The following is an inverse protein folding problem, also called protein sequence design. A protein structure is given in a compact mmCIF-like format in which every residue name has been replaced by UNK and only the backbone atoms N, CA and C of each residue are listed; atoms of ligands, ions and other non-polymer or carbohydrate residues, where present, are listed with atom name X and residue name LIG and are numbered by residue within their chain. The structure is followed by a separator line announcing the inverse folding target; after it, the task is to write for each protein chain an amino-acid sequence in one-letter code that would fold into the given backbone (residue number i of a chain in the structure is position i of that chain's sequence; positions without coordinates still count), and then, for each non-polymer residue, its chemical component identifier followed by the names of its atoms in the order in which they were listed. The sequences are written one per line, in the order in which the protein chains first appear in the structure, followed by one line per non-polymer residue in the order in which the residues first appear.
data_IF_390376347651
#
_entry.id   IF_390376347651
#
_cell.length_a   1.000
_cell.length_b   1.000
_cell.length_c   1.000
_cell.angle_alpha   90.00
_cell.angle_beta   90.00
_cell.angle_gamma   90.00
#
_symmetry.space_group_name_H-M   'P 1'
#
loop_
_entity.id
_entity.type
_entity.pdbx_description
1 polymer ?
#
# COMPACT_ATOMS: atom_id res chain seq x y z
N UNK A 1 17.59 15.56 24.16
CA UNK A 1 17.35 15.45 22.95
C UNK A 1 17.01 14.88 22.16
N UNK A 2 15.79 14.19 22.41
CA UNK A 2 15.53 13.06 21.60
C UNK A 2 15.17 12.94 19.81
N UNK A 3 16.14 12.49 19.30
CA UNK A 3 16.19 12.27 18.00
C UNK A 3 15.26 11.86 17.50
N UNK A 4 14.22 13.15 17.03
CA UNK A 4 13.24 13.13 16.12
C UNK A 4 13.46 12.57 14.51
N UNK A 5 14.06 11.72 14.41
CA UNK A 5 14.32 11.23 13.50
C UNK A 5 13.97 9.74 13.35
N UNK A 6 12.73 9.09 12.34
CA UNK A 6 12.46 8.23 11.78
C UNK A 6 13.39 6.93 10.79
N UNK A 7 12.89 5.62 10.97
CA UNK A 7 13.61 4.55 10.21
C UNK A 7 12.74 4.27 9.34
N UNK A 8 12.63 5.25 8.17
CA UNK A 8 11.07 4.33 6.95
C UNK A 8 11.69 3.47 5.99
N UNK A 9 10.84 2.63 6.19
CA UNK A 9 10.64 1.57 4.79
C UNK A 9 9.00 1.57 4.23
N UNK A 10 9.06 1.22 3.03
CA UNK A 10 8.28 0.98 2.24
C UNK A 10 7.77 -0.71 2.01
N UNK A 11 6.31 -1.19 2.51
CA UNK A 11 5.82 -2.07 1.74
C UNK A 11 5.08 -2.21 0.73
N UNK A 12 5.25 -2.53 -0.31
CA UNK A 12 4.38 -2.74 -1.69
C UNK A 12 3.36 -3.48 -2.01
N UNK A 13 2.27 -3.61 -2.04
CA UNK A 13 1.43 -5.05 -2.27
C UNK A 13 0.39 -4.62 -3.57
N UNK A 14 0.16 -5.93 -3.74
CA UNK A 14 -1.11 -5.79 -5.15
C UNK A 14 -2.58 -6.06 -4.34
N UNK A 15 -3.62 -5.54 -4.46
CA UNK A 15 -4.55 -5.59 -3.81
C UNK A 15 -5.79 -5.42 -4.89
N UNK A 16 -7.45 -6.41 -4.35
CA UNK A 16 -7.61 -6.85 -3.48
C UNK A 16 -6.82 -8.29 -3.49
N UNK A 17 -6.40 -8.43 -2.23
CA UNK A 17 -5.56 -9.96 -2.45
C UNK A 17 -6.27 -12.01 -2.34
N UNK A 18 -7.39 -11.45 -2.56
CA UNK A 18 -7.91 -12.70 -3.40
C UNK A 18 -7.73 -13.05 -4.87
N UNK A 19 -7.25 -11.64 -5.58
CA UNK A 19 -7.13 -11.31 -7.23
C UNK A 19 -5.65 -11.97 -7.05
N UNK A 20 -5.14 -11.18 -6.32
CA UNK A 20 -2.91 -11.05 -6.36
C UNK A 20 -2.31 -12.06 -5.04
N UNK A 21 -3.20 -13.15 -4.85
CA UNK A 21 -2.89 -13.96 -3.53
C UNK A 21 -1.48 -14.53 -3.73
N UNK A 22 -0.92 -15.07 -5.43
CA UNK A 22 0.17 -15.40 -5.47
C UNK A 22 1.60 -14.47 -5.35
N UNK A 23 0.97 -13.05 -5.62
CA UNK A 23 1.89 -12.38 -5.50
C UNK A 23 2.60 -11.90 -4.36
N UNK A 24 3.53 -11.82 -4.26
CA UNK A 24 4.45 -11.51 -2.85
C UNK A 24 4.47 -9.77 -2.44
N UNK A 25 4.26 -9.76 -0.93
CA UNK A 25 4.64 -8.31 -0.58
C UNK A 25 6.02 -8.30 -0.54
N UNK A 26 6.70 -6.78 -1.37
CA UNK A 26 7.85 -6.57 -1.57
C UNK A 26 8.01 -5.06 -0.29
N UNK A 27 9.33 -5.38 0.39
CA UNK A 27 9.88 -4.09 0.55
C UNK A 27 10.87 -3.96 0.30
N UNK A 28 10.89 -2.38 0.50
CA UNK A 28 12.14 -1.46 0.43
C UNK A 28 13.68 -2.04 1.63
N UNK A 29 14.32 -1.66 0.80
CA UNK A 29 15.56 -0.93 2.49
C UNK A 29 15.08 -0.31 3.41
N UNK A 30 15.50 -0.32 4.67
CA UNK A 30 15.27 0.57 5.97
C UNK A 30 16.02 1.57 5.41
N UNK A 31 15.88 3.02 6.11
CA UNK A 31 15.88 4.66 5.89
C UNK A 31 16.66 4.67 6.96
N UNK A 32 17.86 4.86 7.18
CA UNK A 32 17.97 5.20 9.02
C UNK A 32 17.80 6.46 9.18
N UNK A 33 17.30 7.24 10.49
CA UNK A 33 17.43 8.90 10.74
C UNK A 33 17.24 9.43 9.84
N UNK A 34 15.95 9.20 8.95
CA UNK A 34 15.67 10.41 8.34
C UNK A 34 13.88 10.56 7.65
N UNK A 35 13.53 11.82 7.85
CA UNK A 35 12.17 11.83 7.74
C UNK A 35 11.71 12.11 6.18
N UNK A 36 12.75 12.35 5.38
CA UNK A 36 12.72 12.34 3.96
C UNK A 36 13.75 11.35 3.26
N UNK A 37 13.05 9.96 3.25
CA UNK A 37 14.04 8.76 2.66
C UNK A 37 13.76 9.20 0.68
N UNK A 38 15.08 8.82 0.48
CA UNK A 38 15.50 8.48 -0.82
C UNK A 38 15.43 7.07 -0.99
N UNK A 39 14.73 6.23 -1.49
CA UNK A 39 14.86 4.58 -1.81
C UNK A 39 15.64 4.34 -3.06
N UNK A 40 15.67 4.71 -4.36
CA UNK A 40 15.91 4.31 -5.38
C UNK A 40 15.91 2.86 -6.04
N UNK A 41 14.97 2.35 -5.50
CA UNK A 41 14.71 1.07 -5.55
C UNK A 41 13.55 0.60 -6.96
N UNK A 42 13.62 -0.82 -7.54
CA UNK A 42 13.08 -1.47 -8.60
C UNK A 42 12.40 -2.75 -8.11
N UNK A 43 11.51 -2.82 -8.24
CA UNK A 43 10.57 -4.16 -7.93
C UNK A 43 9.90 -4.16 -9.16
N UNK A 44 10.00 -5.54 -9.52
CA UNK A 44 9.20 -6.37 -10.36
C UNK A 44 8.24 -7.53 -9.65
N UNK A 45 7.20 -7.70 -10.54
CA UNK A 45 5.87 -8.64 -10.15
C UNK A 45 5.56 -9.22 -11.45
N UNK A 46 5.25 -10.52 -11.16
CA UNK A 46 4.70 -10.87 -12.04
C UNK A 46 3.13 -11.33 -12.02
N UNK A 47 2.37 -10.49 -12.97
CA UNK A 47 0.64 -10.11 -12.90
C UNK A 47 0.40 -10.38 -14.05
N UNK A 48 -0.47 -10.56 -14.06
CA UNK A 48 -1.73 -10.56 -16.10
C UNK A 48 -2.31 -9.28 -15.97
N UNK A 49 -2.64 -9.00 -16.73
CA UNK A 49 -3.55 -8.03 -17.64
C UNK A 49 -4.81 -7.89 -16.94
N UNK A 50 -5.32 -9.12 -16.96
CA UNK A 50 -6.62 -9.67 -16.22
C UNK A 50 -6.67 -9.20 -15.29
N UNK A 51 -5.91 -9.50 -14.60
CA UNK A 51 -5.72 -9.21 -12.82
C UNK A 51 -5.96 -7.19 -12.93
N UNK A 52 -4.81 -6.76 -13.68
CA UNK A 52 -4.65 -5.27 -13.62
C UNK A 52 -6.16 -4.67 -13.80
N UNK A 53 -6.53 -5.32 -14.59
CA UNK A 53 -8.21 -4.41 -15.16
C UNK A 53 -9.25 -4.92 -14.37
N UNK A 54 -9.07 -5.75 -13.26
CA UNK A 54 -10.22 -6.01 -12.52
C UNK A 54 -10.47 -5.01 -11.65
N UNK A 55 -11.77 -4.53 -11.73
CA UNK A 55 -12.89 -3.52 -11.12
C UNK A 55 -12.38 -3.57 -9.55
N UNK A 56 -11.29 -2.42 -9.43
CA UNK A 56 -10.60 -1.82 -8.01
C UNK A 56 -9.50 -2.38 -7.89
N UNK A 57 -8.99 -2.96 -8.62
CA UNK A 57 -7.31 -3.70 -8.91
C UNK A 57 -6.26 -2.24 -8.24
N UNK A 58 -5.89 -2.40 -7.24
CA UNK A 58 -4.58 -1.07 -7.18
C UNK A 58 -3.32 -1.62 -6.35
N UNK A 59 -2.23 -0.63 -6.37
CA UNK A 59 -1.12 -1.03 -5.79
C UNK A 59 -0.76 -0.37 -4.91
N UNK A 60 -0.72 -0.77 -3.98
CA UNK A 60 -0.96 -0.11 -2.24
C UNK A 60 0.75 -0.13 -1.62
N UNK A 61 0.90 1.17 -1.76
CA UNK A 61 2.40 1.59 -0.64
C UNK A 61 1.99 1.96 0.65
N UNK A 62 2.55 0.72 1.68
CA UNK A 62 2.63 1.08 3.06
C UNK A 62 3.65 2.18 3.47
N UNK A 63 3.82 3.02 4.12
CA UNK A 63 5.04 3.23 4.64
C UNK A 63 5.01 3.23 6.51
N UNK A 64 6.23 2.50 6.61
CA UNK A 64 6.44 2.02 8.12
C UNK A 64 7.62 2.49 8.33
N UNK A 65 7.51 2.86 9.93
CA UNK A 65 8.66 3.24 10.97
C UNK A 65 9.25 1.94 11.10
N UNK A 66 10.42 2.13 11.37
CA UNK A 66 11.45 0.68 12.07
C UNK A 66 12.09 1.24 13.36
N UNK A 67 10.94 0.18 14.48
CA UNK A 67 11.82 0.36 15.28
C UNK A 67 12.51 -0.65 16.05
N UNK A 68 13.98 -0.66 16.60
CA UNK A 68 14.64 -1.27 16.68
C UNK A 68 14.30 -2.15 18.25
N UNK A 69 13.94 -1.35 19.13
CA UNK A 69 13.09 -1.80 20.39
C UNK A 69 11.54 -1.64 20.87
N UNK A 70 10.99 -1.47 20.19
CA UNK A 70 9.24 -1.66 19.95
C UNK A 70 9.03 -2.01 18.71
N UNK A 71 7.17 -1.96 18.54
CA UNK A 71 6.73 -2.40 17.43
C UNK A 71 7.06 -1.55 16.09
N UNK A 72 6.82 -2.52 14.59
CA UNK A 72 7.28 -1.10 13.64
C UNK A 72 5.52 0.08 14.00
N UNK A 73 5.99 1.48 13.63
CA UNK A 73 5.23 2.28 13.87
C UNK A 73 4.53 2.52 11.92
N UNK A 74 2.97 2.70 11.89
CA UNK A 74 2.28 3.01 10.76
C UNK A 74 2.65 3.81 10.26
N UNK A 75 3.10 4.84 9.60
CA UNK A 75 3.45 6.25 8.81
C UNK A 75 2.44 6.91 8.07
N UNK A 76 1.71 5.72 6.93
CA UNK A 76 0.69 6.06 5.81
C UNK A 76 0.53 5.81 4.64
N UNK A 77 -0.11 5.48 4.07
CA UNK A 77 -0.44 4.87 2.99
C UNK A 77 -0.75 5.72 1.74
N UNK A 78 -0.38 4.66 0.64
CA UNK A 78 -0.58 5.61 -1.04
C UNK A 78 -1.09 4.81 -2.08
N UNK A 79 -2.14 4.66 -2.82
CA UNK A 79 -2.32 4.16 -3.77
C UNK A 79 -2.12 4.08 -5.54
N UNK A 80 -2.36 3.42 -5.83
CA UNK A 80 -2.34 3.34 -7.75
C UNK A 80 -3.17 2.55 -7.98
N UNK A 81 -4.17 3.16 -8.94
CA UNK A 81 -5.06 2.38 -9.66
C UNK A 81 -4.27 1.47 -11.09
N UNK A 82 -4.05 -0.17 -10.95
CA UNK A 82 -3.95 -0.51 -11.95
C UNK A 82 -4.02 -0.53 -13.15
N UNK A 83 -5.52 0.02 -13.29
CA UNK A 83 -6.00 0.40 -14.99
C UNK A 83 -5.50 1.29 -15.23
N UNK A 84 -4.81 2.44 -14.31
CA UNK A 84 -4.49 3.62 -15.03
C UNK A 84 -2.88 3.41 -15.11
N UNK A 85 -1.90 2.69 -15.02
CA UNK A 85 -0.84 2.03 -15.28
C UNK A 85 -0.68 1.86 -16.81
N UNK A 86 0.08 2.70 -17.73
CA UNK A 86 0.64 2.37 -19.43
C UNK A 86 1.09 1.17 -19.06
N UNK A 87 0.50 0.58 -20.43
CA UNK A 87 0.45 -0.81 -21.14
C UNK A 87 -1.08 -1.73 -20.65
N UNK A 88 -1.51 -1.28 -19.51
CA UNK A 88 -2.60 -2.38 -19.03
C UNK A 88 -3.80 -1.93 -19.24
N UNK A 89 -4.18 -0.86 -20.16
CA UNK A 89 -4.59 -0.58 -21.12
C UNK A 89 -4.94 -0.92 -22.35
N UNK A 90 -3.13 -1.48 -22.85
CA UNK A 90 -3.21 -1.25 -24.07
C UNK A 90 -2.47 -0.49 -24.94
N UNK A 91 -2.53 0.78 -24.22
CA UNK A 91 -1.23 1.52 -24.86
C UNK A 91 -0.04 0.78 -25.02
N UNK A 92 0.79 1.25 -26.22
CA UNK A 92 2.24 1.07 -26.45
C UNK A 92 2.85 2.46 -25.47
N UNK A 93 3.85 1.38 -24.69
CA UNK A 93 4.48 2.49 -24.54
C UNK A 93 6.04 2.44 -24.76
N UNK A 94 6.75 3.68 -25.30
CA UNK A 94 7.91 3.87 -25.90
C UNK A 94 9.02 3.67 -24.86
N UNK A 95 9.02 2.59 -23.69
CA UNK A 95 10.04 2.48 -23.08
C UNK A 95 9.76 3.06 -21.66
N UNK A 96 10.65 2.94 -20.67
CA UNK A 96 10.39 3.25 -18.86
C UNK A 96 10.88 4.25 -19.11
N UNK A 97 11.92 4.55 -19.55
CA UNK A 97 12.03 6.15 -19.29
C UNK A 97 11.22 7.32 -19.95
N UNK A 98 10.14 7.24 -20.54
CA UNK A 98 9.11 7.74 -21.21
C UNK A 98 8.12 8.10 -19.78
N UNK A 99 8.27 7.62 -19.06
CA UNK A 99 7.30 7.59 -18.05
C UNK A 99 7.42 8.48 -16.72
N UNK A 100 6.24 9.73 -16.60
CA UNK A 100 6.20 10.68 -15.68
C UNK A 100 6.24 9.76 -14.30
N UNK A 101 7.08 10.62 -13.37
CA UNK A 101 6.86 10.32 -12.20
C UNK A 101 5.70 10.84 -11.44
N UNK A 102 5.03 9.90 -10.98
CA UNK A 102 3.20 9.92 -9.93
C UNK A 102 3.83 10.51 -8.75
N UNK A 103 3.57 11.32 -8.38
CA UNK A 103 3.12 12.12 -7.01
C UNK A 103 1.96 11.49 -6.36
N UNK A 104 2.48 10.75 -5.31
CA UNK A 104 0.96 10.47 -4.75
C UNK A 104 0.82 10.48 -3.19
N UNK A 105 -0.62 11.40 -2.90
CA UNK A 105 -0.49 11.99 -1.81
C UNK A 105 -0.56 10.67 -0.42
N UNK A 106 0.16 10.96 0.63
CA UNK A 106 0.28 9.68 1.54
C UNK A 106 -0.82 10.14 2.76
N UNK A 107 -1.44 9.07 2.77
CA UNK A 107 -3.30 9.01 3.20
C UNK A 107 -2.72 8.53 4.46
N UNK A 108 -3.67 8.87 6.23
CA UNK A 108 -3.27 8.19 7.21
C UNK A 108 -4.90 7.93 7.67
N UNK A 109 -5.24 6.70 7.50
CA UNK A 109 -6.42 6.39 7.81
C UNK A 109 -6.92 7.19 9.32
N UNK A 110 -7.97 7.71 9.06
CA UNK A 110 -8.69 8.19 10.53
C UNK A 110 -10.05 7.57 10.40
N UNK A 111 -9.97 6.92 11.67
CA UNK A 111 -11.58 6.22 12.16
C UNK A 111 -12.55 7.34 11.83
N UNK A 112 -13.17 7.17 11.12
CA UNK A 112 -14.15 8.26 11.38
C UNK A 112 -16.01 7.36 11.65
N UNK A 113 -16.43 7.79 12.49
CA UNK A 113 -17.85 6.83 12.91
C UNK A 113 -19.08 6.95 11.62
N UNK A 114 -19.41 5.66 11.71
CA UNK A 114 -19.80 5.41 10.48
C UNK A 114 -19.44 5.72 9.36
N UNK A 115 -18.26 5.31 9.20
CA UNK A 115 -17.31 4.88 8.23
C UNK A 115 -17.56 3.64 6.98
N UNK A 116 -16.96 3.60 6.16
CA UNK A 116 -16.93 2.67 5.07
C UNK A 116 -16.55 1.15 6.22
N UNK A 117 -15.63 1.11 7.23
CA UNK A 117 -15.39 0.32 7.87
C UNK A 117 -16.23 -0.03 9.26
N UNK A 118 -17.26 0.13 8.99
CA UNK A 118 -18.69 0.05 10.06
C UNK A 118 -19.62 -0.65 9.10
N UNK A 119 -19.94 -0.10 7.99
CA UNK A 119 -20.41 -0.56 6.59
C UNK A 119 -19.72 -2.04 6.38
N UNK A 120 -18.58 -2.37 6.09
CA UNK A 120 -18.29 -3.48 6.03
C UNK A 120 -18.25 -4.45 7.38
N UNK A 121 -18.31 -4.29 8.40
CA UNK A 121 -18.05 -5.00 9.30
C UNK A 121 -19.65 -5.35 9.81
N UNK A 122 -20.59 -4.93 9.30
CA UNK A 122 -21.51 -5.12 9.78
C UNK A 122 -22.32 -5.80 8.52
N UNK A 123 -21.30 -6.26 7.52
CA UNK A 123 -21.62 -7.51 6.51
C UNK A 123 -21.24 -8.96 7.47
N UNK A 124 -21.67 -9.30 8.42
CA UNK A 124 -21.83 -10.74 9.00
C UNK A 124 -21.69 -11.78 7.92
N UNK A 125 -22.24 -11.62 6.93
CA UNK A 125 -22.29 -12.60 6.21
C UNK A 125 -21.26 -12.76 4.68
N UNK A 126 -20.82 -11.36 4.87
CA UNK A 126 -19.09 -11.54 3.44
C UNK A 126 -18.01 -11.80 4.23
N UNK A 127 -17.13 -12.86 4.45
CA UNK A 127 -16.16 -13.56 4.38
C UNK A 127 -14.88 -12.64 4.52
N UNK A 128 -14.91 -11.69 3.21
CA UNK A 128 -13.86 -11.39 2.61
C UNK A 128 -14.17 -10.00 3.10
N UNK A 129 -15.13 -9.40 3.53
CA UNK A 129 -15.34 -7.83 4.37
C UNK A 129 -14.68 -8.14 5.65
N UNK A 130 -15.44 -9.13 6.08
CA UNK A 130 -14.49 -9.69 7.78
C UNK A 130 -13.23 -9.74 7.71
N UNK A 131 -12.89 -10.30 6.79
CA UNK A 131 -11.09 -10.48 6.76
C UNK A 131 -10.78 -9.20 6.72
N UNK A 132 -11.15 -8.36 5.82
CA UNK A 132 -10.70 -6.93 5.25
C UNK A 132 -10.78 -6.30 6.52
N UNK A 133 -11.66 -5.99 7.11
CA UNK A 133 -11.83 -5.32 8.31
C UNK A 133 -11.07 -5.66 9.92
N UNK A 134 -11.27 -7.01 9.68
CA UNK A 134 -10.41 -7.36 11.02
C UNK A 134 -8.39 -6.75 10.62
N UNK A 135 -8.36 -7.13 9.25
CA UNK A 135 -6.95 -6.51 8.87
C UNK A 135 -6.72 -5.56 8.80
N UNK A 136 -7.78 -4.89 8.32
CA UNK A 136 -7.70 -3.20 8.41
C UNK A 136 -7.46 -2.11 10.01
N UNK A 137 -8.44 -2.64 10.69
CA UNK A 137 -7.90 -2.74 12.21
C UNK A 137 -6.95 -2.49 13.03
N UNK A 138 -6.41 -3.37 12.60
CA UNK A 138 -5.03 -3.81 13.30
C UNK A 138 -3.83 -2.68 12.25
N UNK A 139 -4.59 -2.14 11.51
CA UNK A 139 -3.45 -1.21 10.77
C UNK A 139 -3.67 0.65 11.32
N UNK A 140 -5.19 0.71 11.41
CA UNK A 140 -5.38 1.75 12.05
C UNK A 140 -4.59 1.68 13.94
N UNK A 141 -4.77 0.63 14.54
CA UNK A 141 -4.48 0.26 15.99
C UNK A 141 -3.29 0.92 15.63
N UNK A 142 -2.11 0.94 14.83
CA UNK A 142 -0.72 0.87 14.98
C UNK A 142 -0.51 2.53 13.98
N UNK A 143 -2.00 2.82 13.64
CA UNK A 143 -1.55 4.32 13.28
C UNK A 143 -2.10 5.49 14.06
N UNK A 144 -3.38 4.87 15.32
CA UNK A 144 -3.25 5.97 16.10
C UNK A 144 -2.62 5.80 17.20
#
# INVERSE_FOLDING_TARGET
EEQGFSDPYVLIQFCPEHIFHDVPVQKTSIKKKTLNPVFDESFEFNVSIDQCRQRGAVLVFTVMDHDYVFENDFAGEAYVDLCNIPGVDGQDISGFDALAITALPLMQPQHKENGALDILASREWDKDAQEFVKKRSKVEEKAA
#
